data_IF_972478032519
#
_entry.id   IF_972478032519
#
_cell.length_a   1.000
_cell.length_b   1.000
_cell.length_c   1.000
_cell.angle_alpha   90.00
_cell.angle_beta   90.00
_cell.angle_gamma   90.00
#
_symmetry.space_group_name_H-M   'P 1'
#
loop_
_entity.id
_entity.type
_entity.pdbx_description
1 polymer ?
#
# COMPACT_ATOMS: atom_id res chain seq x y z
N UNK A 1 39.81 27.84 -33.01
CA UNK A 1 38.39 28.40 -33.72
C UNK A 1 37.23 26.89 -33.84
N UNK A 2 36.18 27.29 -33.48
CA UNK A 2 35.42 28.53 -33.07
C UNK A 2 34.14 27.90 -32.59
N UNK A 3 33.46 28.18 -31.56
CA UNK A 3 32.44 29.28 -31.30
C UNK A 3 31.32 28.47 -31.49
N UNK A 4 30.08 28.73 -30.03
CA UNK A 4 29.10 29.39 -29.76
C UNK A 4 27.70 28.60 -29.99
N UNK A 5 26.77 28.32 -29.20
CA UNK A 5 26.32 29.23 -28.10
C UNK A 5 25.23 28.36 -27.06
N UNK A 6 25.28 29.28 -25.95
CA UNK A 6 24.07 29.13 -24.93
C UNK A 6 23.09 28.26 -25.01
N UNK A 7 23.36 27.25 -23.90
CA UNK A 7 21.63 26.90 -23.07
C UNK A 7 22.05 27.00 -21.72
N UNK A 8 22.89 28.01 -21.58
CA UNK A 8 22.72 28.75 -19.90
C UNK A 8 21.77 30.14 -20.42
N UNK A 9 20.49 29.80 -20.47
CA UNK A 9 19.31 30.94 -20.39
C UNK A 9 18.26 30.65 -20.55
N UNK A 10 17.54 29.53 -19.55
CA UNK A 10 16.53 29.36 -19.20
C UNK A 10 15.94 28.56 -17.95
N UNK A 11 16.61 29.67 -17.24
CA UNK A 11 16.77 29.08 -15.31
C UNK A 11 17.32 30.06 -14.66
N UNK A 12 16.58 31.23 -14.70
CA UNK A 12 16.34 31.54 -13.56
C UNK A 12 14.82 31.75 -13.43
N UNK A 13 14.78 31.65 -12.04
CA UNK A 13 13.62 31.36 -11.06
C UNK A 13 12.74 33.07 -11.87
N UNK A 14 11.72 32.99 -11.80
CA UNK A 14 11.11 34.30 -11.97
C UNK A 14 11.50 34.81 -10.79
N UNK A 15 11.61 36.21 -10.13
CA UNK A 15 11.70 37.09 -9.13
C UNK A 15 9.37 37.28 -8.81
N UNK A 16 8.91 36.96 -9.51
CA UNK A 16 7.41 36.96 -9.10
C UNK A 16 6.33 35.94 -8.72
N UNK A 17 5.93 35.63 -7.30
CA UNK A 17 4.60 34.74 -7.19
C UNK A 17 3.94 33.88 -8.36
N UNK A 18 3.19 35.41 -9.51
CA UNK A 18 2.44 34.85 -9.70
C UNK A 18 2.83 33.88 -11.65
N UNK A 19 4.15 34.10 -11.77
CA UNK A 19 4.46 33.03 -12.62
C UNK A 19 4.72 31.90 -12.47
N UNK A 20 4.73 31.36 -11.27
CA UNK A 20 5.06 30.06 -11.09
C UNK A 20 3.95 29.32 -11.24
N UNK A 21 2.89 29.03 -11.40
CA UNK A 21 1.70 28.02 -12.11
C UNK A 21 1.88 27.79 -13.19
N UNK A 22 3.07 29.11 -13.87
CA UNK A 22 3.23 28.64 -15.90
C UNK A 22 4.31 27.57 -15.54
N UNK A 23 5.22 27.84 -14.89
CA UNK A 23 6.62 27.28 -14.89
C UNK A 23 5.99 25.64 -14.61
N UNK A 24 5.24 25.41 -13.38
CA UNK A 24 4.99 24.12 -12.93
C UNK A 24 4.09 23.10 -14.19
N UNK A 25 3.23 23.75 -15.27
CA UNK A 25 2.84 23.52 -16.08
C UNK A 25 3.81 22.79 -17.08
N UNK A 26 5.30 23.36 -17.53
CA UNK A 26 6.16 22.90 -18.33
C UNK A 26 6.65 21.68 -18.00
N UNK A 27 7.09 21.53 -16.32
CA UNK A 27 7.77 20.68 -16.07
C UNK A 27 6.84 19.24 -16.31
N UNK A 28 5.75 19.64 -16.17
CA UNK A 28 4.77 18.21 -16.86
C UNK A 28 4.82 17.94 -17.96
N UNK A 29 5.33 18.56 -18.65
CA UNK A 29 5.03 18.58 -20.42
C UNK A 29 6.48 18.08 -21.34
N UNK A 30 7.53 17.25 -20.38
CA UNK A 30 8.67 16.70 -21.20
C UNK A 30 7.78 15.38 -21.60
N UNK A 31 6.90 15.30 -22.41
CA UNK A 31 6.23 14.23 -23.49
C UNK A 31 7.45 12.71 -23.72
N UNK A 32 6.85 11.86 -23.73
CA UNK A 32 7.21 10.75 -25.13
C UNK A 32 5.78 11.09 -25.76
N UNK A 33 6.00 11.02 -27.22
CA UNK A 33 5.69 11.52 -28.28
C UNK A 33 3.99 11.21 -28.00
N UNK A 34 3.64 12.32 -28.69
CA UNK A 34 2.50 12.51 -29.25
C UNK A 34 0.82 12.38 -28.76
N UNK A 35 0.41 11.93 -27.89
CA UNK A 35 -0.90 11.88 -27.14
C UNK A 35 -0.89 12.65 -26.00
N UNK A 36 -2.44 13.15 -25.79
CA UNK A 36 -2.81 14.57 -24.45
C UNK A 36 -3.05 13.42 -23.55
N UNK A 37 -2.54 13.83 -22.64
CA UNK A 37 -2.64 13.05 -21.24
C UNK A 37 -4.15 13.22 -20.56
N UNK A 38 -5.09 13.18 -21.46
CA UNK A 38 -6.61 12.81 -20.84
C UNK A 38 -6.39 11.06 -20.31
N UNK A 39 -6.10 10.80 -19.21
CA UNK A 39 -6.71 9.68 -18.64
C UNK A 39 -5.92 9.42 -17.01
N UNK A 40 -6.97 9.32 -15.57
CA UNK A 40 -6.38 9.35 -14.70
C UNK A 40 -5.33 7.33 -14.63
N UNK A 41 -4.87 7.66 -12.95
CA UNK A 41 -3.52 6.70 -13.10
C UNK A 41 -3.81 5.00 -13.36
N UNK A 42 -3.14 4.23 -13.56
CA UNK A 42 -2.97 2.98 -13.14
C UNK A 42 -3.01 2.41 -12.24
N UNK A 43 -4.43 2.48 -11.50
CA UNK A 43 -4.34 1.35 -10.57
C UNK A 43 -5.16 0.00 -10.95
N UNK A 44 -4.36 -1.05 -11.19
CA UNK A 44 -5.58 -1.84 -11.60
C UNK A 44 -6.60 -2.21 -11.31
N UNK A 45 -7.35 -1.71 -10.33
CA UNK A 45 -8.25 -1.89 -10.06
C UNK A 45 -9.82 -1.41 -11.18
N UNK A 46 -9.03 -0.26 -11.95
CA UNK A 46 -9.85 -0.02 -13.39
C UNK A 46 -9.91 -0.24 -14.08
N UNK A 47 -9.24 -1.67 -14.29
CA UNK A 47 -8.87 -2.43 -15.85
C UNK A 47 -10.88 -3.09 -16.19
N UNK A 48 -11.65 -2.47 -16.72
CA UNK A 48 -12.85 -3.45 -17.76
C UNK A 48 -13.02 -2.09 -18.41
N UNK A 49 -13.84 -2.48 -19.68
CA UNK A 49 -14.18 -1.10 -20.86
C UNK A 49 -15.37 -0.77 -20.48
N UNK A 50 -16.18 -0.86 -19.06
CA UNK A 50 -17.01 0.09 -18.76
C UNK A 50 -16.77 1.00 -17.83
N UNK A 51 -15.94 2.64 -17.94
CA UNK A 51 -16.19 2.94 -16.75
C UNK A 51 -17.35 3.46 -16.35
N UNK A 52 -17.89 2.88 -15.15
CA UNK A 52 -19.64 2.78 -14.35
C UNK A 52 -19.07 4.16 -13.44
N UNK A 53 -20.31 5.15 -13.34
CA UNK A 53 -20.71 6.02 -12.80
C UNK A 53 -19.87 5.52 -11.23
N UNK A 54 -19.96 4.67 -10.70
CA UNK A 54 -19.33 3.97 -9.26
C UNK A 54 -17.63 4.29 -8.75
N UNK A 55 -16.56 4.09 -9.93
CA UNK A 55 -15.58 4.24 -9.78
C UNK A 55 -15.20 6.29 -9.51
N UNK A 56 -15.86 6.60 -9.82
CA UNK A 56 -15.99 8.38 -9.97
C UNK A 56 -16.56 8.56 -8.32
N UNK A 57 -17.58 7.66 -7.94
CA UNK A 57 -18.26 8.24 -6.86
C UNK A 57 -17.32 7.35 -5.34
N UNK A 58 -16.61 6.18 -5.20
CA UNK A 58 -15.65 5.73 -4.67
C UNK A 58 -14.91 7.38 -4.19
N UNK A 59 -14.00 7.12 -5.42
CA UNK A 59 -12.96 8.33 -5.48
C UNK A 59 -13.29 9.93 -5.38
N UNK A 60 -14.43 10.27 -5.02
CA UNK A 60 -15.19 11.24 -4.59
C UNK A 60 -15.32 11.05 -2.42
N UNK A 61 -15.78 10.03 -2.24
CA UNK A 61 -15.61 9.21 -1.32
C UNK A 61 -14.38 8.97 -0.74
N UNK A 62 -13.34 8.55 -1.10
CA UNK A 62 -12.24 8.67 -1.01
C UNK A 62 -11.48 10.34 -0.82
N UNK A 63 -11.76 11.06 -1.15
CA UNK A 63 -10.96 12.10 -0.94
C UNK A 63 -11.49 13.32 0.16
N UNK A 64 -12.95 13.41 -0.40
CA UNK A 64 -13.32 13.88 0.76
C UNK A 64 -13.83 13.33 2.31
N UNK A 65 -13.37 11.88 2.17
CA UNK A 65 -13.50 11.01 3.88
C UNK A 65 -12.96 12.41 4.69
N UNK A 66 -13.67 12.79 5.77
CA UNK A 66 -13.07 13.29 7.10
C UNK A 66 -12.20 12.52 7.59
N UNK A 67 -10.93 13.49 8.06
CA UNK A 67 -9.96 13.04 8.53
C UNK A 67 -9.37 13.89 9.80
N UNK A 68 -8.85 13.17 11.14
CA UNK A 68 -8.91 13.48 12.42
C UNK A 68 -7.53 12.91 12.72
N UNK A 69 -7.17 14.10 13.56
CA UNK A 69 -5.52 14.42 13.72
C UNK A 69 -5.32 12.43 14.71
N UNK A 70 -6.26 12.36 15.48
CA UNK A 70 -5.56 11.02 16.19
C UNK A 70 -6.15 9.55 15.11
N UNK A 71 -6.22 9.96 14.17
CA UNK A 71 -6.81 8.34 12.74
C UNK A 71 -5.14 8.00 12.60
N UNK A 72 -5.28 6.51 12.23
CA UNK A 72 -3.94 5.63 12.47
C UNK A 72 -4.79 5.36 11.12
N UNK A 73 -3.55 5.70 9.46
CA UNK A 73 -3.43 4.82 8.64
C UNK A 73 -2.11 3.93 8.49
N UNK A 74 -2.43 2.67 8.33
CA UNK A 74 -1.53 1.66 7.62
C UNK A 74 -1.35 1.94 6.41
N UNK A 75 -0.21 2.32 5.59
CA UNK A 75 -0.45 2.55 4.45
C UNK A 75 0.88 0.95 3.77
N UNK A 76 0.67 1.28 2.51
CA UNK A 76 2.20 -0.11 1.66
C UNK A 76 0.91 -0.41 0.65
N UNK A 77 1.94 -1.41 -0.40
CA UNK A 77 1.43 -2.29 -1.20
C UNK A 77 0.66 -3.48 -0.89
N UNK A 78 0.22 -3.46 -1.75
CA UNK A 78 -0.63 -5.37 -1.19
C UNK A 78 0.60 -6.28 -0.94
N UNK A 79 0.53 -7.00 0.29
CA UNK A 79 1.48 -8.25 0.46
C UNK A 79 2.70 -8.06 0.98
N UNK A 80 2.80 -6.27 1.27
CA UNK A 80 4.06 -5.96 2.33
C UNK A 80 4.07 -6.33 3.41
N UNK A 81 3.66 -7.30 4.23
CA UNK A 81 3.26 -7.47 5.25
C UNK A 81 1.93 -6.68 6.21
N UNK A 82 1.58 -6.06 5.44
CA UNK A 82 0.21 -5.17 5.76
C UNK A 82 -0.51 -5.92 7.31
N UNK A 83 -0.64 -7.04 7.07
CA UNK A 83 -2.06 -7.65 7.62
C UNK A 83 -1.42 -8.33 9.22
N UNK A 84 0.10 -8.30 9.18
CA UNK A 84 0.98 -8.15 10.64
C UNK A 84 0.39 -7.23 11.75
N UNK A 85 1.19 -6.10 10.50
CA UNK A 85 1.28 -4.69 11.34
C UNK A 85 -0.31 -4.13 11.53
N UNK A 86 -0.92 -4.55 10.63
CA UNK A 86 -2.63 -4.32 11.18
C UNK A 86 -3.10 -4.68 12.49
N UNK A 87 -2.83 -5.69 13.01
CA UNK A 87 -3.05 -6.77 14.26
C UNK A 87 -1.91 -5.85 15.26
N UNK A 88 -0.97 -5.84 15.21
CA UNK A 88 0.42 -5.33 15.66
C UNK A 88 -0.62 -3.64 16.40
N UNK A 89 -0.93 -3.18 15.63
CA UNK A 89 -1.44 -1.44 15.69
C UNK A 89 -2.86 -1.39 16.56
N UNK A 90 -3.60 -2.44 15.93
CA UNK A 90 -4.87 -2.87 16.60
C UNK A 90 -5.25 -3.01 17.84
N UNK A 91 -3.94 -3.62 18.75
CA UNK A 91 -3.91 -4.34 19.88
C UNK A 91 -3.43 -3.37 20.44
N UNK A 92 -1.95 -3.08 20.45
CA UNK A 92 -1.75 -1.53 21.03
C UNK A 92 -2.01 -0.39 21.18
N UNK A 93 -3.60 -0.31 20.18
CA UNK A 93 -4.74 0.99 19.87
C UNK A 93 -5.50 0.73 21.26
N UNK A 94 -5.78 -0.65 21.04
CA UNK A 94 -6.68 -1.24 21.76
C UNK A 94 -6.27 -1.87 23.31
N UNK A 95 -5.30 -1.28 23.85
CA UNK A 95 -4.79 -1.75 25.14
C UNK A 95 -5.04 -3.19 25.30
N UNK A 96 -3.90 -3.71 24.36
CA UNK A 96 -3.76 -5.03 24.52
C UNK A 96 -4.98 -6.32 24.63
N UNK A 97 -6.09 -5.85 24.20
CA UNK A 97 -7.55 -6.81 24.13
C UNK A 97 -7.36 -7.91 23.34
N UNK A 98 -6.86 -8.95 23.61
CA UNK A 98 -6.33 -9.97 22.81
C UNK A 98 -7.63 -10.83 22.39
N UNK A 99 -8.56 -10.99 23.47
CA UNK A 99 -10.10 -11.21 23.93
C UNK A 99 -10.98 -10.97 22.67
N UNK A 100 -10.88 -9.33 22.88
CA UNK A 100 -11.31 -8.57 21.61
C UNK A 100 -10.62 -8.56 19.79
N UNK A 101 -9.15 -8.90 20.13
CA UNK A 101 -9.29 -8.93 18.64
C UNK A 101 -9.29 -10.55 18.45
N UNK A 102 -9.71 -11.45 19.11
CA UNK A 102 -9.79 -13.00 18.22
C UNK A 102 -11.76 -13.23 18.13
N UNK A 103 -12.64 -11.81 18.99
CA UNK A 103 -13.53 -11.89 18.42
C UNK A 103 -14.59 -11.52 17.46
N UNK A 104 -13.95 -10.51 16.61
CA UNK A 104 -14.16 -9.40 15.62
C UNK A 104 -12.87 -9.75 14.10
N UNK A 105 -13.61 -9.97 13.07
CA UNK A 105 -12.88 -10.16 12.23
C UNK A 105 -12.34 -8.73 12.07
N UNK A 106 -10.57 -9.29 11.40
CA UNK A 106 -9.74 -8.14 11.25
C UNK A 106 -10.36 -6.83 10.82
N UNK A 107 -11.17 -7.09 9.39
CA UNK A 107 -11.75 -6.07 8.34
C UNK A 107 -12.92 -4.97 9.15
N UNK A 108 -13.44 -6.04 9.94
CA UNK A 108 -14.17 -4.88 11.17
C UNK A 108 -13.34 -4.23 12.21
N UNK A 109 -12.25 -5.05 12.42
CA UNK A 109 -11.54 -4.00 13.52
C UNK A 109 -10.76 -3.00 12.74
N UNK A 110 -10.19 -3.07 11.77
CA UNK A 110 -9.24 -2.16 10.89
C UNK A 110 -10.01 -2.26 9.40
N UNK A 111 -10.58 -1.29 9.34
CA UNK A 111 -11.29 -1.64 7.45
C UNK A 111 -9.92 -1.12 6.56
N UNK A 112 -10.52 -1.35 5.22
CA UNK A 112 -9.97 -1.30 4.17
C UNK A 112 -10.53 -0.02 3.18
N UNK A 113 -9.59 0.83 3.35
CA UNK A 113 -9.87 2.59 3.01
C UNK A 113 -10.22 2.31 1.40
N UNK A 114 -9.47 1.38 0.94
CA UNK A 114 -9.35 1.10 -1.04
C UNK A 114 -9.80 -0.03 -1.29
N UNK A 115 -10.48 -1.38 -0.61
CA UNK A 115 -11.19 -2.17 -1.06
C UNK A 115 -12.78 -1.98 -1.41
N UNK A 116 -13.37 -2.19 -2.60
CA UNK A 116 -14.86 -2.95 -2.77
C UNK A 116 -14.49 -3.96 -1.95
N UNK A 117 -16.07 -4.31 -1.28
CA UNK A 117 -16.62 -5.20 -1.02
C UNK A 117 -16.61 -6.86 -2.13
N UNK A 118 -15.05 -7.21 -2.63
CA UNK A 118 -15.41 -7.89 -3.55
C UNK A 118 -16.75 -9.63 -3.44
N UNK A 119 -17.63 -9.50 -2.20
CA UNK A 119 -18.17 -10.18 -1.92
C UNK A 119 -19.67 -9.85 -2.33
N UNK A 120 -19.50 -8.85 -2.50
CA UNK A 120 -20.83 -7.52 -3.16
C UNK A 120 -22.34 -8.00 -1.99
N UNK A 121 -21.43 -8.28 -0.51
CA UNK A 121 -22.50 -8.16 0.13
C UNK A 121 -22.97 -6.77 1.22
N UNK A 122 -21.86 -5.99 0.64
CA UNK A 122 -22.24 -4.61 1.21
C UNK A 122 -22.23 -3.73 0.31
N UNK A 123 -23.22 -2.65 0.66
CA UNK A 123 -24.20 -1.62 -0.79
C UNK A 123 -22.62 -0.62 -0.64
N UNK A 124 -22.98 -0.01 -2.25
CA UNK A 124 -21.67 1.30 -2.51
C UNK A 124 -22.18 2.30 -1.23
N UNK A 125 -21.09 2.34 -0.72
CA UNK A 125 -20.77 3.53 0.26
C UNK A 125 -20.50 2.97 2.01
N UNK A 126 -21.10 1.87 1.84
CA UNK A 126 -21.41 1.33 3.82
C UNK A 126 -20.13 0.93 4.14
N UNK A 127 -18.93 0.73 3.36
CA UNK A 127 -18.09 0.81 4.36
C UNK A 127 -17.29 1.96 4.59
N UNK A 128 -17.67 2.67 4.09
CA UNK A 128 -17.20 4.34 4.37
C UNK A 128 -18.11 5.13 5.55
N UNK A 129 -19.45 4.62 5.47
CA UNK A 129 -20.32 5.45 6.07
C UNK A 129 -19.85 4.74 7.84
N UNK A 130 -19.77 3.25 7.63
CA UNK A 130 -19.08 2.71 8.64
C UNK A 130 -18.02 2.85 9.39
N UNK A 131 -16.85 3.65 8.61
CA UNK A 131 -15.19 3.84 9.06
C UNK A 131 -15.94 5.69 9.22
N UNK A 132 -17.18 6.22 9.01
CA UNK A 132 -17.02 7.46 9.70
C UNK A 132 -17.81 7.30 11.43
N UNK A 133 -18.42 5.99 11.43
CA UNK A 133 -19.47 5.85 12.62
C UNK A 133 -18.30 4.60 13.85
N UNK A 134 -17.10 4.64 13.36
CA UNK A 134 -16.24 4.08 14.29
C UNK A 134 -15.66 4.87 15.39
N UNK A 135 -15.88 4.23 16.51
CA UNK A 135 -15.39 5.04 17.63
C UNK A 135 -13.61 5.00 17.83
N UNK A 136 -13.34 6.51 18.39
CA UNK A 136 -11.50 6.93 18.23
C UNK A 136 -11.24 6.17 19.12
N UNK A 137 -9.57 6.30 19.13
CA UNK A 137 -8.99 6.55 18.03
C UNK A 137 -9.55 5.33 16.68
N UNK A 138 -9.36 5.78 15.60
CA UNK A 138 -10.18 5.18 13.74
C UNK A 138 -8.79 4.44 13.60
N UNK A 139 -8.85 3.35 12.89
CA UNK A 139 -7.28 2.55 12.31
C UNK A 139 -8.11 2.28 10.37
N UNK A 140 -7.13 2.88 9.63
CA UNK A 140 -7.30 2.49 8.30
C UNK A 140 -6.31 1.87 7.71
N UNK A 141 -6.69 0.75 6.87
CA UNK A 141 -5.54 -0.01 5.99
C UNK A 141 -6.12 0.69 4.63
N UNK A 142 -4.66 1.09 3.72
CA UNK A 142 -4.99 1.47 2.46
C UNK A 142 -3.80 0.84 1.77
N UNK A 143 -3.67 0.41 0.58
CA UNK A 143 -2.53 0.06 -0.42
C UNK A 143 -3.28 1.49 -1.50
N UNK A 144 -3.87 2.65 -1.30
CA UNK A 144 -3.39 3.33 -2.13
C UNK A 144 -1.77 4.30 -2.17
N UNK A 145 -1.59 5.27 -3.10
CA UNK A 145 -0.57 5.51 -3.01
C UNK A 145 -0.90 7.09 -2.66
N UNK A 146 -0.38 8.03 -2.34
CA UNK A 146 -0.22 8.62 -1.65
C UNK A 146 -1.50 9.94 -2.41
N UNK A 147 -1.59 10.24 -3.60
CA UNK A 147 -2.12 10.89 -4.50
C UNK A 147 -3.97 10.38 -4.67
N UNK A 148 -4.32 9.36 -4.28
CA UNK A 148 -5.40 8.44 -3.96
C UNK A 148 -6.17 8.75 -2.05
N UNK A 149 -4.85 9.00 -1.25
CA UNK A 149 -5.54 9.27 -0.22
C UNK A 149 -6.52 10.33 0.32
N UNK A 150 -7.51 10.86 1.10
CA UNK A 150 -8.21 11.88 1.83
C UNK A 150 -7.27 12.74 1.33
N UNK A 151 -7.89 14.08 0.76
CA UNK A 151 -7.57 15.32 1.21
C UNK A 151 -6.83 15.92 2.21
N UNK A 152 -7.94 15.62 3.41
CA UNK A 152 -8.01 16.19 4.80
C UNK A 152 -6.58 15.36 5.69
N UNK A 153 -6.30 14.67 4.59
CA UNK A 153 -5.02 13.58 5.77
C UNK A 153 -3.59 14.54 5.79
N UNK A 154 -3.57 15.65 4.93
CA UNK A 154 -2.49 16.62 4.28
C UNK A 154 -2.57 17.81 5.55
N UNK A 155 -3.72 18.07 5.83
CA UNK A 155 -4.23 19.19 6.67
C UNK A 155 -4.14 18.33 8.19
N UNK A 156 -4.82 17.11 8.21
CA UNK A 156 -4.83 16.74 9.67
C UNK A 156 -3.42 15.87 10.17
N UNK A 157 -2.86 15.59 9.67
CA UNK A 157 -1.46 15.00 9.39
C UNK A 157 -1.69 14.06 10.62
N UNK A 158 -2.29 12.99 10.27
CA UNK A 158 -2.38 11.44 11.30
C UNK A 158 -1.50 11.19 11.44
N UNK A 159 -1.59 9.77 12.19
CA UNK A 159 -0.56 8.72 12.02
C UNK A 159 -0.47 7.76 10.70
N UNK A 160 0.96 7.95 9.94
CA UNK A 160 0.98 7.05 9.07
C UNK A 160 1.72 5.64 8.69
N UNK A 161 1.97 4.76 9.47
CA UNK A 161 2.65 3.89 9.19
C UNK A 161 2.88 2.87 8.01
N UNK A 162 3.60 3.24 7.40
CA UNK A 162 4.01 2.66 5.59
C UNK A 162 5.02 1.41 6.07
N UNK A 163 4.22 0.89 4.83
CA UNK A 163 5.10 -1.00 5.14
C UNK A 163 5.20 -0.99 2.83
N UNK A 164 6.97 -1.18 3.41
CA UNK A 164 7.39 -1.86 1.97
C UNK A 164 7.97 -3.22 2.12
N UNK A 165 8.35 -3.83 1.13
CA UNK A 165 8.63 -5.09 0.69
C UNK A 165 9.61 -5.33 -0.52
N UNK A 166 10.59 -6.25 -0.29
CA UNK A 166 11.60 -6.33 -1.71
C UNK A 166 10.06 -6.87 -2.56
N UNK A 167 10.33 -6.49 -3.84
CA UNK A 167 9.46 -6.31 -4.69
C UNK A 167 9.42 -7.42 -5.08
N UNK A 168 10.48 -8.35 -5.69
CA UNK A 168 10.34 -9.72 -6.18
C UNK A 168 9.78 -10.95 -4.87
N UNK A 169 9.38 -10.49 -3.90
CA UNK A 169 8.65 -11.37 -2.67
C UNK A 169 7.43 -10.75 -2.96
N UNK A 170 6.72 -9.62 -3.61
CA UNK A 170 5.36 -8.74 -3.75
C UNK A 170 4.83 -9.63 -4.52
N UNK A 171 5.65 -9.21 -5.56
CA UNK A 171 5.60 -9.78 -7.14
C UNK A 171 4.52 -11.86 -6.97
N UNK A 172 5.52 -12.06 -6.97
CA UNK A 172 5.37 -13.57 -5.91
C UNK A 172 3.96 -13.98 -5.05
N UNK A 173 4.01 -13.38 -4.05
CA UNK A 173 3.18 -13.17 -3.10
C UNK A 173 1.76 -12.86 -3.76
N UNK A 174 1.77 -11.41 -4.64
CA UNK A 174 0.63 -11.24 -4.77
C UNK A 174 0.01 -11.94 -5.69
N UNK A 175 1.01 -12.60 -7.02
CA UNK A 175 0.01 -13.46 -7.75
C UNK A 175 -0.23 -15.02 -6.99
N UNK A 176 0.08 -15.50 -6.43
CA UNK A 176 -0.53 -16.92 -5.44
C UNK A 176 -1.83 -15.67 -4.79
N UNK A 177 -1.88 -14.76 -4.17
CA UNK A 177 -3.33 -14.35 -3.60
C UNK A 177 -4.02 -14.01 -4.67
N UNK A 178 -3.82 -13.16 -6.00
CA UNK A 178 -4.94 -13.28 -6.87
C UNK A 178 -5.53 -14.32 -7.40
N UNK A 179 -4.91 -15.73 -7.68
CA UNK A 179 -4.91 -16.65 -7.74
C UNK A 179 -6.18 -17.10 -7.02
N UNK A 180 -5.89 -17.32 -5.44
CA UNK A 180 -6.43 -17.58 -4.71
C UNK A 180 -7.90 -16.70 -4.48
N UNK A 181 -8.08 -15.41 -4.55
CA UNK A 181 -9.38 -14.68 -4.78
C UNK A 181 -9.92 -14.37 -5.86
N UNK A 182 -8.87 -14.28 -7.30
CA UNK A 182 -9.70 -13.62 -8.37
C UNK A 182 -9.70 -14.53 -9.47
N UNK A 183 -9.15 -15.96 -9.13
CA UNK A 183 -8.66 -17.21 -9.93
C UNK A 183 -8.32 -16.58 -11.39
N UNK A 184 -7.18 -15.97 -11.11
CA UNK A 184 -6.50 -15.41 -12.08
C UNK A 184 -5.83 -16.61 -13.26
N UNK A 185 -5.94 -16.64 -14.34
CA UNK A 185 -5.41 -17.11 -15.37
C UNK A 185 -3.85 -16.53 -15.37
N UNK A 186 -3.06 -18.05 -16.44
CA UNK A 186 -1.98 -17.40 -16.47
C UNK A 186 -0.93 -17.82 -15.78
N UNK A 187 0.48 -18.02 -15.86
CA UNK A 187 1.86 -18.57 -15.25
C UNK A 187 2.51 -17.83 -14.91
N UNK A 188 3.19 -17.96 -13.37
CA UNK A 188 3.73 -16.96 -12.84
C UNK A 188 4.91 -16.34 -13.66
N UNK A 189 5.07 -15.99 -14.33
CA UNK A 189 6.09 -15.52 -15.28
C UNK A 189 5.93 -14.54 -16.32
N UNK A 190 4.54 -14.80 -16.88
CA UNK A 190 3.32 -14.31 -17.48
C UNK A 190 2.89 -12.86 -16.59
N UNK A 191 2.56 -13.22 -15.22
CA UNK A 191 2.48 -12.44 -14.62
C UNK A 191 3.51 -11.46 -13.53
N UNK A 192 4.69 -11.81 -13.93
CA UNK A 192 5.81 -10.79 -13.50
C UNK A 192 5.68 -9.96 -15.11
N UNK A 193 5.61 -10.32 -16.02
CA UNK A 193 5.62 -9.44 -17.40
C UNK A 193 4.26 -8.15 -16.82
N UNK A 194 3.47 -8.53 -16.57
CA UNK A 194 2.37 -7.82 -16.35
C UNK A 194 2.57 -6.80 -14.88
N UNK A 195 3.31 -7.30 -13.91
CA UNK A 195 3.98 -6.60 -12.86
C UNK A 195 5.00 -5.34 -13.27
N UNK A 196 5.99 -6.10 -13.93
CA UNK A 196 6.92 -4.88 -14.84
C UNK A 196 6.17 -3.89 -15.80
N UNK A 197 5.60 -3.85 -16.03
CA UNK A 197 4.16 -3.03 -17.29
C UNK A 197 3.13 -3.19 -16.55
N UNK A 198 3.14 -2.47 -14.95
CA UNK A 198 2.07 -1.86 -14.41
C UNK A 198 0.81 -2.11 -14.66
N UNK A 199 0.17 -3.69 -14.79
CA UNK A 199 -0.92 -4.12 -15.31
C UNK A 199 -1.38 -4.86 -14.25
N UNK A 200 -0.97 -4.57 -12.96
CA UNK A 200 -1.17 -5.30 -11.91
C UNK A 200 -1.83 -4.31 -10.75
N UNK A 201 -2.80 -5.24 -9.81
CA UNK A 201 -3.67 -4.08 -9.13
C UNK A 201 -2.87 -3.16 -8.08
N UNK A 202 -2.92 -1.81 -8.28
CA UNK A 202 -2.14 -0.84 -7.21
C UNK A 202 -1.01 -0.73 -8.30
N UNK A 203 -0.79 -1.19 -9.39
CA UNK A 203 0.58 -0.57 -10.04
C UNK A 203 0.46 0.44 -10.70
N UNK A 204 1.05 1.49 -10.81
CA UNK A 204 2.96 1.21 -10.50
C UNK A 204 3.18 1.16 -9.70
N UNK A 205 4.24 0.13 -8.68
CA UNK A 205 4.86 -0.07 -7.87
C UNK A 205 5.90 0.64 -7.57
N UNK A 206 6.47 0.93 -8.41
CA UNK A 206 7.96 2.01 -8.17
C UNK A 206 7.08 3.05 -7.55
N UNK A 207 6.31 3.84 -8.33
CA UNK A 207 5.48 5.08 -8.29
C UNK A 207 4.78 5.43 -6.36
N UNK A 208 4.19 3.88 -6.02
CA UNK A 208 3.47 3.74 -4.83
C UNK A 208 4.52 3.83 -3.57
N UNK A 209 5.46 2.73 -4.38
CA UNK A 209 7.09 2.90 -3.49
C UNK A 209 7.43 4.77 -2.67
N UNK A 210 7.88 5.28 -4.08
CA UNK A 210 8.48 6.42 -4.30
C UNK A 210 7.30 7.64 -3.42
N UNK A 211 6.57 7.89 -3.77
CA UNK A 211 5.28 8.54 -3.43
C UNK A 211 5.14 8.89 -1.89
N UNK A 212 5.09 7.59 -0.96
CA UNK A 212 5.56 7.69 0.03
C UNK A 212 7.17 8.08 0.58
N UNK A 213 8.05 7.40 0.23
CA UNK A 213 9.63 7.80 0.84
C UNK A 213 10.15 9.16 0.55
N UNK A 214 9.31 10.03 -0.52
CA UNK A 214 9.41 10.90 -0.56
C UNK A 214 8.42 11.98 -0.18
N UNK A 215 7.95 11.88 0.69
CA UNK A 215 7.11 12.58 1.48
C UNK A 215 7.55 13.51 2.03
N UNK A 216 7.83 14.98 1.32
CA UNK A 216 8.97 16.11 2.22
C UNK A 216 7.69 16.60 3.86
N UNK A 217 8.53 16.72 4.65
CA UNK A 217 7.97 17.17 5.98
C UNK A 217 6.45 16.79 6.62
N UNK A 218 6.50 15.69 6.20
CA UNK A 218 5.08 15.02 6.54
C UNK A 218 5.56 14.61 8.13
N UNK A 219 5.17 15.00 9.55
CA UNK A 219 5.92 14.95 10.44
C UNK A 219 5.23 13.43 11.49
N UNK A 220 4.40 12.90 10.86
CA UNK A 220 3.66 11.58 11.79
C UNK A 220 3.75 10.05 10.88
N UNK A 221 4.96 10.13 10.05
CA UNK A 221 4.83 9.15 9.32
C UNK A 221 6.33 8.09 9.93
N UNK A 222 5.80 7.04 9.95
CA UNK A 222 6.63 5.47 9.95
C UNK A 222 7.11 4.99 9.10
N UNK A 223 8.33 4.63 8.57
CA UNK A 223 8.53 4.08 7.30
C UNK A 223 9.10 2.52 7.80
N UNK A 224 8.63 1.27 7.52
CA UNK A 224 9.14 -0.11 7.88
C UNK A 224 9.04 -1.26 6.66
N UNK A 225 10.25 -1.69 7.02
CA UNK A 225 10.21 -2.84 5.73
C UNK A 225 9.47 -4.37 6.48
N UNK A 226 8.92 -5.06 5.42
CA UNK A 226 8.95 -6.27 6.02
C UNK A 226 9.83 -7.23 6.70
N UNK A 227 10.97 -7.12 5.92
CA UNK A 227 12.25 -7.71 6.14
C UNK A 227 12.79 -7.57 7.23
N UNK A 228 12.95 -5.88 7.98
CA UNK A 228 12.99 -5.84 9.31
C UNK A 228 12.17 -5.94 10.51
N UNK A 229 10.66 -5.99 9.83
CA UNK A 229 9.61 -5.92 11.07
C UNK A 229 10.16 -7.99 11.64
N UNK A 230 10.22 -8.56 10.24
CA UNK A 230 10.59 -9.98 10.49
C UNK A 230 11.60 -10.27 11.00
N UNK A 231 12.74 -9.55 11.00
CA UNK A 231 13.81 -10.02 11.80
C UNK A 231 14.32 -9.26 12.82
N UNK A 232 13.38 -8.17 13.26
CA UNK A 232 13.77 -7.26 14.18
C UNK A 232 11.93 -7.33 15.30
N UNK A 233 11.25 -7.97 15.53
CA UNK A 233 9.98 -7.98 15.84
C UNK A 233 9.96 -7.28 17.59
N UNK A 234 10.85 -7.80 17.96
CA UNK A 234 10.79 -7.23 19.73
C UNK A 234 10.98 -5.95 19.62
N UNK A 235 12.08 -4.60 18.81
CA UNK A 235 12.36 -3.49 18.46
C UNK A 235 11.15 -2.90 17.35
N UNK A 236 10.35 -3.54 16.93
CA UNK A 236 9.39 -3.04 16.19
C UNK A 236 8.38 -3.01 17.10
N UNK A 237 7.83 -3.90 18.37
CA UNK A 237 6.82 -3.58 18.98
C UNK A 237 7.32 -2.78 20.01
N UNK A 238 8.17 -2.53 20.38
CA UNK A 238 8.59 -1.08 21.16
C UNK A 238 8.78 0.45 20.37
N UNK A 239 8.97 0.31 19.47
CA UNK A 239 9.07 1.49 17.83
C UNK A 239 7.33 1.76 17.88
N UNK A 240 6.83 1.13 17.26
CA UNK A 240 5.30 1.21 17.06
C UNK A 240 3.85 1.39 18.25
N UNK A 241 4.67 0.76 19.41
CA UNK A 241 3.83 1.02 20.62
C UNK A 241 4.17 2.66 21.10
N UNK A 242 5.51 3.16 20.64
CA UNK A 242 6.26 4.55 21.39
C UNK A 242 5.66 5.51 20.60
N UNK A 243 5.96 5.09 19.00
CA UNK A 243 5.10 5.98 17.83
C UNK A 243 3.86 6.22 18.45
N UNK A 244 3.04 5.33 18.64
CA UNK A 244 1.15 4.88 18.68
C UNK A 244 0.78 5.85 20.09
N UNK A 245 1.91 6.23 20.94
CA UNK A 245 2.15 7.11 22.04
C UNK A 245 1.49 6.34 23.13
N UNK A 246 1.46 5.15 23.11
CA UNK A 246 0.86 4.26 24.23
C UNK A 246 2.36 3.59 24.77
N UNK A 247 1.91 3.17 26.29
CA UNK A 247 3.09 1.96 26.74
C UNK A 247 2.51 0.31 26.77
N UNK A 248 3.38 -0.40 27.06
CA UNK A 248 3.72 -1.79 27.04
C UNK A 248 4.07 -2.33 28.12
N UNK A 249 3.59 -3.18 29.13
CA UNK A 249 4.26 -3.70 30.39
C UNK A 249 5.30 -4.97 29.98
N UNK A 250 5.76 -5.61 30.51
CA UNK A 250 6.79 -7.30 30.10
C UNK A 250 5.46 -7.92 29.83
N UNK A 251 4.24 -7.65 30.72
CA UNK A 251 3.64 -9.67 30.35
C UNK A 251 2.60 -9.32 28.94
N UNK A 252 2.23 -7.76 28.71
CA UNK A 252 1.76 -7.80 27.00
C UNK A 252 2.82 -7.82 26.12
N UNK A 253 3.91 -7.67 26.61
CA UNK A 253 4.88 -7.45 25.38
C UNK A 253 5.06 -9.22 24.87
N UNK A 254 5.70 -9.74 25.53
CA UNK A 254 5.56 -11.74 25.90
C UNK A 254 4.43 -11.71 25.51
N UNK A 255 3.06 -11.67 25.76
CA UNK A 255 1.54 -11.69 24.98
C UNK A 255 1.79 -11.52 23.25
N UNK A 256 1.80 -10.13 23.39
CA UNK A 256 2.20 -9.97 21.73
C UNK A 256 2.62 -10.24 20.81
N UNK A 257 4.02 -10.69 21.84
CA UNK A 257 5.19 -11.36 20.39
C UNK A 257 4.55 -12.64 20.66
N UNK A 258 3.96 -13.56 21.23
CA UNK A 258 3.57 -14.75 20.62
C UNK A 258 2.53 -14.95 19.84
N UNK A 259 1.77 -13.94 20.64
CA UNK A 259 0.20 -13.44 19.07
C UNK A 259 0.87 -13.29 17.88
N UNK A 260 1.84 -12.33 17.64
CA UNK A 260 2.49 -12.32 15.98
C UNK A 260 3.27 -13.14 15.50
N UNK A 261 3.36 -14.48 16.54
CA UNK A 261 4.26 -15.39 15.83
C UNK A 261 3.52 -16.03 14.59
N UNK A 262 4.10 -16.14 13.41
CA UNK A 262 3.88 -16.75 11.74
C UNK A 262 2.40 -17.93 12.38
N UNK A 263 2.91 -19.07 13.06
CA UNK A 263 2.12 -20.03 13.49
C UNK A 263 0.84 -19.19 14.19
N UNK A 264 1.00 -18.47 15.36
CA UNK A 264 -0.33 -18.04 15.86
C UNK A 264 -1.23 -17.54 14.50
N UNK A 265 -0.08 -16.19 13.68
CA UNK A 265 -1.54 -15.78 12.82
C UNK A 265 -1.93 -16.55 11.93
N UNK A 266 -0.94 -17.47 11.25
CA UNK A 266 -2.17 -18.14 10.39
C UNK A 266 -3.07 -19.51 11.12
N UNK A 267 -2.79 -19.83 12.08
CA UNK A 267 -4.05 -20.19 12.69
C UNK A 267 -5.44 -19.66 13.35
N UNK A 268 -4.97 -17.79 13.77
CA UNK A 268 -6.19 -17.19 14.02
C UNK A 268 -7.53 -16.99 12.41
N UNK A 269 -8.50 -17.70 13.21
CA UNK A 269 -9.17 -17.29 12.37
C UNK A 269 -9.92 -15.78 11.64
N UNK A 270 -9.61 -14.80 13.18
CA UNK A 270 -9.89 -13.49 12.76
C UNK A 270 -8.31 -12.62 11.74
N UNK A 271 -7.53 -13.43 11.75
CA UNK A 271 -6.24 -12.93 11.12
C UNK A 271 -6.48 -13.67 9.55
N UNK A 272 -6.42 -14.37 9.46
CA UNK A 272 -6.17 -15.86 8.31
C UNK A 272 -7.09 -15.03 6.96
N UNK A 273 -8.06 -14.77 7.84
CA UNK A 273 -8.59 -14.60 6.04
C UNK A 273 -9.51 -15.70 5.07
N UNK A 274 -9.37 -16.77 5.90
CA UNK A 274 -9.72 -18.28 5.52
C UNK A 274 -10.99 -18.14 4.35
N UNK A 275 -11.97 -17.86 5.58
CA UNK A 275 -13.49 -17.89 4.67
C UNK A 275 -13.80 -16.92 3.82
N UNK A 276 -12.96 -16.02 4.03
CA UNK A 276 -12.90 -14.43 2.92
C UNK A 276 -12.58 -14.78 1.44
N UNK A 277 -11.27 -15.59 1.56
CA UNK A 277 -10.74 -15.71 0.39
C UNK A 277 -11.27 -17.10 0.02
N UNK A 278 -11.97 -18.68 0.48
CA UNK A 278 -12.99 -19.22 -0.11
C UNK A 278 -14.04 -18.82 -0.88
N UNK A 279 -14.63 -17.62 0.13
CA UNK A 279 -15.86 -17.04 -0.47
C UNK A 279 -15.73 -16.51 -1.96
N UNK A 280 -14.46 -15.23 -1.97
CA UNK A 280 -14.11 -14.93 -3.42
C UNK A 280 -13.39 -15.87 -3.99
N UNK A 281 -12.80 -17.00 -3.53
CA UNK A 281 -12.44 -17.87 -4.81
C UNK A 281 -13.34 -18.91 -5.56
N UNK A 282 -14.24 -19.43 -4.73
CA UNK A 282 -15.58 -20.09 -5.27
C UNK A 282 -16.45 -19.26 -6.52
N UNK A 283 -16.64 -17.67 -5.61
CA UNK A 283 -17.33 -16.87 -6.97
C UNK A 283 -16.42 -16.39 -7.69
N UNK A 284 -15.01 -16.57 -7.98
CA UNK A 284 -14.49 -16.56 -9.11
C UNK A 284 -14.48 -17.52 -10.21
N UNK A 285 -14.97 -18.70 -10.20
CA UNK A 285 -15.21 -19.86 -10.31
C UNK A 285 -13.84 -20.87 -10.14
N UNK A 286 -13.07 -20.55 -8.99
CA UNK A 286 -12.06 -21.39 -8.37
C UNK A 286 -12.70 -22.62 -7.62
N UNK A 287 -11.84 -23.52 -8.16
CA UNK A 287 -12.07 -25.22 -7.92
C UNK A 287 -10.56 -26.38 -7.04
N UNK A 288 -9.60 -25.33 -7.07
CA UNK A 288 -8.22 -25.90 -6.84
C UNK A 288 -8.18 -25.51 -5.28
N UNK A 289 -7.33 -26.11 -4.62
CA UNK A 289 -6.56 -26.17 -3.58
C UNK A 289 -6.41 -24.19 -3.21
N UNK A 290 -6.41 -23.93 -1.90
CA UNK A 290 -6.20 -22.15 -1.88
C UNK A 290 -4.85 -22.05 -0.91
N UNK A 291 -4.49 -21.56 -1.28
CA UNK A 291 -2.46 -21.06 -0.54
C UNK A 291 -2.90 -20.11 1.25
N UNK A 292 -3.64 -19.37 0.93
CA UNK A 292 -4.00 -18.86 2.20
C UNK A 292 -3.75 -17.17 1.99
N UNK A 293 -3.82 -16.43 2.58
CA UNK A 293 -3.44 -15.02 3.11
C UNK A 293 -2.28 -15.33 3.85
N UNK A 294 -1.84 -15.97 4.32
CA UNK A 294 -0.75 -16.35 5.11
C UNK A 294 0.32 -17.60 4.73
N UNK A 295 1.14 -17.24 3.71
CA UNK A 295 1.02 -18.43 2.27
C UNK A 295 2.88 -18.98 3.30
N UNK A 296 3.69 -18.29 3.28
CA UNK A 296 5.58 -18.85 3.55
C UNK A 296 5.70 -17.58 4.67
N UNK A 297 5.36 -16.65 4.82
CA UNK A 297 6.00 -15.78 5.90
C UNK A 297 7.37 -15.34 5.90
N UNK A 298 7.71 -16.08 4.49
CA UNK A 298 9.46 -16.21 4.88
C UNK A 298 10.39 -14.48 3.60
N UNK A 299 11.46 -13.97 4.35
CA UNK A 299 12.05 -13.11 3.38
C UNK A 299 13.03 -13.88 2.19
N UNK A 300 12.94 -13.90 0.91
CA UNK A 300 13.13 -13.98 -0.33
C UNK A 300 12.45 -15.75 -0.50
N UNK A 301 11.68 -15.66 -0.07
CA UNK A 301 10.44 -16.76 -1.07
C UNK A 301 10.46 -16.70 -2.36
N UNK A 302 10.92 -15.72 -3.19
CA UNK A 302 11.13 -15.13 -4.53
C UNK A 302 12.35 -16.20 -5.38
N UNK A 303 13.14 -16.86 -4.15
CA UNK A 303 14.45 -17.23 -4.74
C UNK A 303 14.19 -18.66 -5.62
N UNK A 304 13.07 -19.58 -4.76
CA UNK A 304 12.18 -20.87 -5.16
C UNK A 304 11.95 -20.53 -6.60
N UNK A 305 10.76 -19.48 -6.80
CA UNK A 305 9.97 -19.18 -7.57
C UNK A 305 10.43 -18.18 -8.86
N UNK A 306 10.58 -17.54 -8.83
CA UNK A 306 11.35 -16.70 -9.54
C UNK A 306 12.93 -17.28 -10.40
N UNK A 307 13.24 -17.28 -11.62
CA UNK A 307 14.39 -17.46 -12.48
C UNK A 307 15.34 -15.92 -12.25
N UNK A 308 17.08 -16.73 -12.26
CA UNK A 308 17.93 -15.77 -12.28
C UNK A 308 17.74 -14.57 -12.91
N UNK A 309 16.96 -14.33 -14.15
CA UNK A 309 17.13 -13.69 -15.24
C UNK A 309 15.82 -12.62 -14.85
N UNK A 310 14.83 -13.20 -14.34
CA UNK A 310 13.46 -12.37 -14.32
C UNK A 310 13.86 -11.75 -13.14
N UNK A 311 14.98 -12.34 -11.76
CA UNK A 311 15.05 -11.64 -10.91
C UNK A 311 15.71 -9.88 -10.87
N UNK A 312 17.07 -10.44 -11.84
CA UNK A 312 17.56 -9.31 -12.44
C UNK A 312 16.98 -8.45 -13.12
N UNK A 313 16.28 -8.41 -14.06
CA UNK A 313 15.22 -7.23 -14.67
C UNK A 313 14.01 -6.99 -13.31
N UNK A 314 13.73 -7.53 -12.63
CA UNK A 314 13.30 -6.88 -11.37
C UNK A 314 13.75 -5.74 -10.56
N UNK A 315 15.18 -6.09 -10.30
CA UNK A 315 16.64 -5.57 -9.68
C UNK A 315 16.49 -4.19 -10.74
N UNK A 316 17.39 -4.59 -12.20
CA UNK A 316 16.81 -3.05 -12.69
C UNK A 316 15.85 -2.40 -13.27
N UNK A 317 15.04 -2.88 -13.33
CA UNK A 317 13.48 -2.34 -12.93
C UNK A 317 13.53 -1.18 -12.31
N UNK A 318 13.51 -1.19 -10.70
CA UNK A 318 13.61 -0.80 -9.63
C UNK A 318 14.92 0.14 -9.69
N UNK A 319 15.81 -0.08 -9.78
CA UNK A 319 16.91 0.75 -9.89
C UNK A 319 16.81 1.89 -10.65
N UNK A 320 16.52 1.62 -12.09
CA UNK A 320 16.16 2.42 -13.07
C UNK A 320 14.74 3.61 -12.83
N UNK A 321 14.25 3.06 -11.85
CA UNK A 321 12.89 4.10 -11.48
C UNK A 321 13.29 5.20 -10.20
N UNK A 322 14.55 4.30 -9.57
CA UNK A 322 15.22 5.32 -8.39
C UNK A 322 15.98 6.26 -9.07
N UNK A 323 16.84 5.87 -9.95
CA UNK A 323 17.73 6.87 -10.78
C UNK A 323 16.89 8.29 -10.90
N UNK A 324 15.78 7.56 -11.84
CA UNK A 324 14.39 9.12 -12.66
C UNK A 324 14.36 9.73 -11.62
N UNK A 325 13.88 9.19 -10.52
CA UNK A 325 13.38 9.79 -8.84
C UNK A 325 14.39 10.82 -7.98
N UNK A 326 16.15 10.32 -8.27
CA UNK A 326 17.45 10.98 -7.88
C UNK A 326 17.34 13.05 -8.36
N UNK A 327 16.85 12.95 -10.06
CA UNK A 327 16.40 14.30 -10.39
C UNK A 327 15.52 14.96 -9.35
N UNK A 328 14.64 14.32 -8.83
CA UNK A 328 13.50 15.52 -7.88
C UNK A 328 14.02 15.69 -6.51
N UNK A 329 15.39 15.08 -6.07
CA UNK A 329 15.95 15.63 -4.82
C UNK A 329 16.55 16.57 -4.77
N UNK A 330 16.14 17.62 -4.50
CA UNK A 330 17.20 19.51 -4.25
C UNK A 330 18.73 18.89 -4.96
N UNK A 331 18.93 19.83 -5.54
CA UNK A 331 20.23 20.11 -5.55
C UNK A 331 20.32 21.12 -4.44
N UNK A 332 21.52 21.19 -3.69
CA UNK A 332 21.46 21.57 -2.67
C UNK A 332 21.99 23.12 -3.09
#
# INVERSE_FOLDING_TARGET
MSEHIEFVKVLKEPENPSDHFQWMNRVSALKVKGEKWKNFPPVSMFHGKNRDKKDFWLWDKAKNFKVYPDDIFLCGYMRSGNTMMQEMIWLIVNDFDFVKAKSIIRGKRFPYFDVYDVTQKMRDGENYERMEDMARPRCFKSHFPTQLLPDDIWQQKPKIIHMSRNVKDVAVSTYYFLKDVANIKGTLDEFYEDFLNDKVLFTPYREHYLNYINLPDYPNIMYLTYEWVTQNMDETIHKVTKFLGKEISDENFKLLKEHMSFESMKNNAACNNEKYIQECNKRAGGTGEIQGQIRKGKIGGHKSEMSNEMAERFDKWMEEGLKLNQGFLYKS
#
